data_IF_366820106358
#
_entry.id   IF_366820106358
#
_cell.length_a   1.000
_cell.length_b   1.000
_cell.length_c   1.000
_cell.angle_alpha   90.00
_cell.angle_beta   90.00
_cell.angle_gamma   90.00
#
_symmetry.space_group_name_H-M   'P 1'
#
loop_
_entity.id
_entity.type
_entity.pdbx_description
1 polymer ?
#
# COMPACT_ATOMS: atom_id res chain seq x y z
N UNK A 1 10.04 22.10 -24.48
CA UNK A 1 10.58 21.90 -23.03
C UNK A 1 8.92 22.44 -22.22
N UNK A 2 8.23 21.74 -21.52
CA UNK A 2 7.38 22.12 -20.60
C UNK A 2 7.01 21.06 -20.29
N UNK A 3 7.18 20.71 -18.96
CA UNK A 3 6.74 19.47 -18.47
C UNK A 3 5.78 19.49 -17.56
N UNK A 4 4.30 19.08 -18.11
CA UNK A 4 3.12 18.60 -17.24
C UNK A 4 3.43 18.16 -16.09
N UNK A 5 3.20 18.58 -15.04
CA UNK A 5 3.51 17.89 -13.48
C UNK A 5 2.33 16.93 -13.70
N UNK A 6 2.46 15.66 -13.27
CA UNK A 6 1.12 14.98 -12.85
C UNK A 6 0.63 15.42 -11.70
N UNK A 7 -0.91 16.36 -11.72
CA UNK A 7 -1.27 16.60 -10.52
C UNK A 7 -1.55 15.67 -9.07
N UNK A 8 -0.88 16.31 -7.99
CA UNK A 8 -0.96 15.53 -7.02
C UNK A 8 -2.81 15.11 -6.45
N UNK A 9 -3.20 13.75 -6.67
CA UNK A 9 -4.08 13.45 -6.24
C UNK A 9 -3.92 13.79 -4.34
N UNK A 10 -4.50 14.59 -3.80
CA UNK A 10 -4.71 14.49 -2.63
C UNK A 10 -6.37 14.03 -2.49
N UNK A 11 -6.47 13.27 -2.28
CA UNK A 11 -7.74 12.84 -2.37
C UNK A 11 -7.66 12.11 -0.74
N UNK A 12 -8.16 13.58 -0.08
CA UNK A 12 -8.84 13.49 1.62
C UNK A 12 -10.18 13.08 1.41
N UNK A 13 -10.29 11.82 0.63
CA UNK A 13 -12.14 11.36 0.68
C UNK A 13 -11.35 10.33 1.37
N UNK A 14 -12.59 9.94 2.66
CA UNK A 14 -12.45 8.54 3.66
C UNK A 14 -12.65 7.74 2.79
N UNK A 15 -11.83 6.26 2.55
CA UNK A 15 -11.99 5.19 1.80
C UNK A 15 -12.69 4.41 3.15
N UNK A 16 -13.92 3.78 3.03
CA UNK A 16 -14.35 3.29 3.60
C UNK A 16 -13.77 1.76 3.53
N UNK A 17 -12.77 0.79 3.80
CA UNK A 17 -12.31 -0.29 3.60
C UNK A 17 -13.07 -1.49 4.22
N UNK A 18 -13.89 -2.37 3.29
CA UNK A 18 -14.62 -3.15 4.24
C UNK A 18 -14.04 -4.04 5.04
N UNK A 19 -14.79 -5.08 5.84
CA UNK A 19 -13.83 -5.97 6.78
C UNK A 19 -13.63 -6.84 5.70
N UNK A 20 -12.27 -7.39 6.33
CA UNK A 20 -11.58 -8.58 5.77
C UNK A 20 -12.53 -9.51 6.36
N UNK A 21 -13.37 -9.66 5.39
CA UNK A 21 -14.93 -10.93 5.71
C UNK A 21 -14.39 -12.54 5.89
N UNK A 22 -14.77 -12.76 7.74
CA UNK A 22 -14.63 -14.21 7.75
C UNK A 22 -14.98 -14.99 6.91
N UNK A 23 -15.60 -15.02 5.62
CA UNK A 23 -15.41 -15.58 4.60
C UNK A 23 -14.71 -15.18 3.57
N UNK A 24 -13.87 -14.46 3.44
CA UNK A 24 -12.98 -14.49 2.68
C UNK A 24 -11.18 -14.74 2.78
N UNK A 25 -10.78 -15.27 1.81
CA UNK A 25 -9.29 -16.41 1.45
C UNK A 25 -8.77 -16.32 2.81
N UNK A 26 -9.01 -16.89 3.88
CA UNK A 26 -8.40 -17.59 5.16
C UNK A 26 -6.56 -16.91 4.95
N UNK A 27 -5.95 -17.96 3.69
CA UNK A 27 -4.84 -17.32 3.45
C UNK A 27 -4.46 -15.76 3.09
N UNK A 28 -4.95 -15.11 2.49
CA UNK A 28 -4.92 -14.09 1.96
C UNK A 28 -5.06 -13.29 3.69
N UNK A 29 -5.46 -13.25 4.48
CA UNK A 29 -5.70 -12.40 5.69
C UNK A 29 -4.32 -12.92 6.60
N UNK A 30 -4.15 -14.16 6.45
CA UNK A 30 -2.74 -14.16 7.10
C UNK A 30 -1.67 -13.74 6.35
N UNK A 31 -1.60 -13.89 5.14
CA UNK A 31 -0.42 -13.05 4.25
C UNK A 31 -0.24 -11.74 4.07
N UNK A 32 -1.76 -10.90 4.70
CA UNK A 32 -1.86 -9.33 5.14
C UNK A 32 -1.57 -9.02 6.27
N UNK A 33 -1.50 -10.04 7.37
CA UNK A 33 -1.66 -9.64 8.64
C UNK A 33 -0.10 -10.07 8.70
N UNK A 34 0.98 -11.08 8.48
CA UNK A 34 2.20 -10.95 8.38
C UNK A 34 3.23 -10.30 7.47
N UNK A 35 2.66 -9.55 6.21
CA UNK A 35 3.08 -8.78 5.73
C UNK A 35 3.07 -7.15 6.78
N UNK A 36 2.10 -7.15 7.50
CA UNK A 36 1.48 -5.81 8.31
C UNK A 36 2.41 -5.98 9.56
N UNK A 37 2.76 -6.79 10.04
CA UNK A 37 3.71 -6.99 11.20
C UNK A 37 5.02 -6.15 10.79
N UNK A 38 5.47 -6.17 9.45
CA UNK A 38 6.71 -5.32 9.35
C UNK A 38 6.89 -4.11 9.25
N UNK A 39 5.66 -3.15 8.81
CA UNK A 39 5.47 -1.79 9.18
C UNK A 39 5.50 -1.19 10.71
N UNK A 40 5.56 -2.27 11.59
CA UNK A 40 6.12 -2.34 13.08
C UNK A 40 7.71 -1.44 13.33
N UNK A 41 8.01 -1.77 12.02
CA UNK A 41 9.21 -1.26 11.97
C UNK A 41 9.41 0.06 11.22
N UNK A 42 10.43 0.72 11.29
CA UNK A 42 10.96 2.01 10.97
C UNK A 42 10.73 2.13 8.96
N UNK A 43 10.40 2.83 8.20
CA UNK A 43 10.43 2.48 7.00
C UNK A 43 11.96 3.46 6.36
N UNK A 44 12.04 2.22 5.79
CA UNK A 44 13.42 1.51 4.77
C UNK A 44 13.43 0.62 4.09
N UNK A 45 13.68 1.76 3.06
CA UNK A 45 14.54 1.01 1.61
C UNK A 45 16.07 0.35 1.73
N UNK A 46 15.52 -0.78 1.88
CA UNK A 46 16.96 -1.89 1.94
C UNK A 46 16.92 -3.08 1.93
N UNK A 47 17.91 -3.84 1.40
CA UNK A 47 17.97 -5.16 0.94
C UNK A 47 16.83 -5.66 -0.20
N UNK A 48 15.93 -6.72 -0.01
CA UNK A 48 15.33 -7.10 -0.73
C UNK A 48 13.97 -6.41 -1.41
N UNK A 49 13.62 -5.18 0.24
CA UNK A 49 12.61 -4.13 -1.03
C UNK A 49 13.37 -3.19 -2.10
N UNK A 50 14.50 -3.11 -2.11
CA UNK A 50 15.08 -1.89 -2.99
C UNK A 50 15.79 -2.96 -4.65
N UNK A 51 15.76 -4.26 -4.16
CA UNK A 51 15.30 -5.09 -5.38
C UNK A 51 14.12 -5.10 -5.99
N UNK A 52 13.12 -5.05 -4.90
CA UNK A 52 12.03 -5.37 -5.60
C UNK A 52 11.24 -4.06 -6.76
N UNK A 53 12.09 -2.86 -6.05
CA UNK A 53 11.61 -1.42 -6.79
C UNK A 53 12.75 -1.35 -7.77
N UNK A 54 13.13 -2.32 -8.34
CA UNK A 54 14.80 -1.90 -9.18
C UNK A 54 13.55 -2.29 -10.82
N UNK A 55 13.60 -1.40 -11.55
CA UNK A 55 12.70 -1.42 -13.13
C UNK A 55 11.34 -1.59 -12.78
N UNK A 56 10.88 -1.30 -11.58
CA UNK A 56 9.47 -0.97 -11.69
C UNK A 56 9.27 0.47 -11.37
N UNK A 57 8.06 1.56 -12.08
CA UNK A 57 7.61 2.48 -12.24
C UNK A 57 7.96 3.39 -11.48
N UNK A 58 8.14 4.47 -11.73
CA UNK A 58 8.06 5.71 -10.65
C UNK A 58 7.22 5.77 -9.66
N UNK A 59 5.62 5.68 -10.59
CA UNK A 59 4.53 5.77 -9.53
C UNK A 59 4.26 4.67 -9.00
N UNK A 60 4.86 3.20 -9.21
CA UNK A 60 4.30 2.41 -8.02
C UNK A 60 5.51 2.31 -7.28
N UNK A 61 6.75 2.79 -7.09
CA UNK A 61 7.44 3.44 -5.92
C UNK A 61 7.08 4.32 -5.31
N UNK A 62 6.31 5.04 -5.73
CA UNK A 62 5.56 6.47 -4.93
C UNK A 62 4.70 5.97 -4.04
N UNK A 63 3.71 5.13 -4.58
CA UNK A 63 2.63 4.46 -3.99
C UNK A 63 3.14 3.36 -3.16
N UNK A 64 4.45 2.73 -3.15
CA UNK A 64 5.29 1.52 -2.53
C UNK A 64 5.23 2.40 -1.14
N UNK A 65 5.98 3.48 -1.34
CA UNK A 65 6.89 4.19 -0.50
C UNK A 65 5.69 4.98 0.77
N UNK A 66 4.27 5.54 0.36
CA UNK A 66 3.42 5.96 0.27
C UNK A 66 2.85 5.01 1.67
N UNK A 67 2.81 3.85 1.05
CA UNK A 67 2.65 2.51 1.70
C UNK A 67 3.26 2.83 3.49
N UNK A 68 4.85 2.19 3.14
CA UNK A 68 5.29 2.35 4.29
C UNK A 68 5.12 3.29 5.38
N UNK A 69 5.47 4.61 4.90
CA UNK A 69 5.36 5.34 5.79
C UNK A 69 3.66 5.55 6.66
N UNK A 70 3.04 6.00 5.66
CA UNK A 70 1.65 5.64 6.43
C UNK A 70 1.64 4.50 7.62
N UNK A 71 1.42 3.24 6.88
CA UNK A 71 1.23 2.24 7.53
C UNK A 71 1.93 2.29 9.13
N UNK A 72 3.23 2.78 9.05
CA UNK A 72 3.99 2.66 9.94
C UNK A 72 3.54 3.74 11.06
N UNK A 73 2.89 5.31 10.28
CA UNK A 73 2.39 5.56 11.01
C UNK A 73 1.41 5.87 12.05
N UNK A 74 0.52 4.89 11.29
CA UNK A 74 -0.90 4.64 11.76
C UNK A 74 -0.79 3.22 13.25
N UNK A 75 0.22 2.50 12.66
CA UNK A 75 0.44 1.27 13.56
C UNK A 75 0.89 2.35 14.96
N UNK A 76 1.96 3.53 15.39
CA UNK A 76 2.68 4.05 16.22
C UNK A 76 1.48 4.86 16.61
N UNK A 77 -0.15 5.71 15.84
CA UNK A 77 -0.68 6.29 16.47
C UNK A 77 -1.70 5.66 16.82
N UNK A 78 -1.75 4.31 16.76
CA UNK A 78 -2.86 3.40 17.38
C UNK A 78 -2.21 2.67 18.83
N UNK A 79 -0.74 2.31 18.63
CA UNK A 79 -0.75 1.86 19.95
C UNK A 79 -0.08 2.68 20.52
N UNK A 80 0.05 4.16 20.88
CA UNK A 80 0.59 5.53 21.56
C UNK A 80 -0.89 5.61 21.93
N UNK A 81 -2.10 4.99 21.83
CA UNK A 81 -3.35 5.62 21.87
C UNK A 81 -3.75 4.17 23.00
N UNK A 82 -2.77 3.24 23.25
CA UNK A 82 -3.10 2.02 24.55
C UNK A 82 -4.06 0.99 23.50
N UNK A 83 -3.87 0.80 22.12
CA UNK A 83 -4.39 -0.21 21.87
C UNK A 83 -3.35 -1.23 21.38
N UNK A 84 -4.55 -2.15 21.74
CA UNK A 84 -3.36 -3.81 21.59
C UNK A 84 -2.50 -4.00 19.79
N UNK A 85 -1.37 -4.57 19.80
CA UNK A 85 -0.88 -4.32 18.61
C UNK A 85 -1.44 -5.22 17.95
N UNK A 86 -1.84 -6.34 17.93
CA UNK A 86 -2.92 -7.18 17.08
C UNK A 86 -4.26 -6.36 16.56
N UNK A 87 -4.62 -5.52 17.28
CA UNK A 87 -5.34 -4.44 16.75
C UNK A 87 -4.76 -3.73 15.48
N UNK A 88 -3.62 -2.86 16.11
CA UNK A 88 -3.11 -2.71 14.96
C UNK A 88 -2.88 -2.50 14.20
N UNK A 89 -1.85 -4.26 14.06
CA UNK A 89 -1.33 -4.83 12.91
C UNK A 89 -3.03 -5.12 11.98
N UNK A 90 -3.83 -5.63 12.65
CA UNK A 90 -5.55 -5.93 11.85
C UNK A 90 -5.74 -4.58 10.72
N UNK A 91 -5.57 -3.56 11.53
CA UNK A 91 -5.93 -2.28 11.14
C UNK A 91 -4.79 -1.91 9.98
N UNK A 92 -3.58 -2.53 10.15
CA UNK A 92 -2.36 -1.93 9.12
C UNK A 92 -2.72 -2.89 7.92
N UNK A 93 -3.56 -4.10 8.26
CA UNK A 93 -3.37 -5.46 6.80
C UNK A 93 -4.63 -5.16 5.85
N UNK A 94 -5.86 -3.86 6.62
CA UNK A 94 -6.73 -4.01 5.73
C UNK A 94 -6.60 -2.27 4.86
N UNK A 95 -5.31 -1.63 5.32
CA UNK A 95 -5.12 -0.99 4.78
C UNK A 95 -4.35 -0.73 3.58
N UNK A 96 -3.49 -2.28 4.16
CA UNK A 96 -2.17 -2.32 3.25
C UNK A 96 -2.59 -2.88 1.80
N UNK A 97 -4.27 -3.73 1.76
CA UNK A 97 -4.78 -4.64 0.63
C UNK A 97 -5.07 -3.22 -0.17
N UNK A 98 -5.52 -2.08 0.08
CA UNK A 98 -5.51 -1.07 -0.27
C UNK A 98 -4.30 0.16 -1.38
N UNK A 99 -3.16 -0.17 -0.71
CA UNK A 99 -1.92 0.20 -1.51
C UNK A 99 -1.80 -1.04 -2.58
N UNK A 100 -1.78 -2.05 -2.24
CA UNK A 100 -1.73 -3.46 -2.66
C UNK A 100 -2.71 -3.31 -4.37
N UNK A 101 -3.95 -3.01 -4.38
CA UNK A 101 -4.41 -2.31 -5.17
C UNK A 101 -4.47 -1.42 -5.74
N UNK A 102 -4.26 -0.04 -5.29
CA UNK A 102 -3.36 0.59 -6.06
C UNK A 102 -2.26 0.50 -7.08
N UNK A 103 -1.55 -0.37 -6.49
CA UNK A 103 -0.01 -0.53 -7.21
C UNK A 103 -0.62 -1.86 -8.61
N UNK A 104 -1.64 -3.09 -8.18
CA UNK A 104 -2.01 -3.45 -9.51
C UNK A 104 -2.85 -2.48 -10.39
N UNK A 105 -3.31 -1.68 -10.35
CA UNK A 105 -4.06 -0.70 -11.42
C UNK A 105 -3.29 -0.16 -12.01
N UNK A 106 -1.82 0.58 -11.23
CA UNK A 106 -1.01 1.09 -12.22
C UNK A 106 -0.22 0.31 -13.05
N UNK A 107 0.29 -0.77 -12.32
CA UNK A 107 1.03 -2.12 -13.12
C UNK A 107 0.00 -2.75 -14.19
N UNK A 108 -1.40 -2.93 -14.10
CA UNK A 108 -2.29 -2.85 -14.97
C UNK A 108 -2.43 -2.07 -16.30
N UNK A 109 -2.25 -0.59 -15.99
CA UNK A 109 -2.57 0.62 -16.73
C UNK A 109 -0.99 0.58 -17.65
N UNK A 110 0.03 0.11 -16.68
CA UNK A 110 1.35 -0.21 -17.95
C UNK A 110 1.23 -1.28 -19.04
N UNK A 111 0.33 -2.01 -18.57
CA UNK A 111 0.07 -3.75 -19.22
C UNK A 111 -0.87 -3.43 -20.73
N UNK A 112 -1.41 -2.72 -20.53
CA UNK A 112 -2.61 -2.48 -21.52
C UNK A 112 -1.99 -1.44 -22.39
N UNK A 113 -1.50 -1.51 -23.62
CA UNK A 113 -0.84 -0.59 -24.91
C UNK A 113 -1.84 0.00 -24.87
N UNK A 114 -1.88 1.25 -25.27
CA UNK A 114 -2.83 1.77 -26.37
C UNK A 114 -3.19 1.22 -27.47
N UNK A 115 -4.74 0.66 -27.68
CA UNK A 115 -4.84 -0.06 -28.97
C UNK A 115 -5.00 1.47 -29.86
N UNK A 116 -4.01 1.41 -30.50
CA UNK A 116 -4.48 2.68 -31.89
C UNK A 116 -6.15 2.61 -32.31
N UNK A 117 -6.52 2.52 -32.19
CA UNK A 117 -8.38 2.92 -33.03
C UNK A 117 -7.81 3.74 -33.89
N UNK A 118 -7.11 2.76 -35.28
CA UNK A 118 -7.07 3.11 -36.80
C UNK A 118 -7.71 4.40 -37.27
#
# INVERSE_FOLDING_TARGET
MKHMVPREYSSGQGRRQGRITKTGNAHLRRILTEAAWSYRYKPALKGDLRRCQKGQSPRVQDIAWRAQDRLHRKYFRMVSRGKDHNVAITAGARELLGFIWAIACEAESYFRPSTSVS
#
